data_IF_134964730749
#
_entry.id   IF_134964730749
#
_cell.length_a   1.000
_cell.length_b   1.000
_cell.length_c   1.000
_cell.angle_alpha   90.00
_cell.angle_beta   90.00
_cell.angle_gamma   90.00
#
_symmetry.space_group_name_H-M   'P 1'
#
loop_
_entity.id
_entity.type
_entity.pdbx_description
1 polymer ?
#
# COMPACT_ATOMS: atom_id res chain seq x y z
N UNK A 1 4.00 -14.50 -4.14
CA UNK A 1 4.02 -13.13 -4.36
C UNK A 1 5.18 -12.60 -2.95
N UNK A 2 4.16 -12.32 -1.98
CA UNK A 2 4.59 -11.21 -1.07
C UNK A 2 6.18 -11.53 -0.09
N UNK A 3 5.52 -13.57 0.00
CA UNK A 3 6.90 -14.15 0.75
C UNK A 3 8.01 -14.21 -0.03
N UNK A 4 8.10 -14.45 -1.19
CA UNK A 4 9.08 -14.66 -1.93
C UNK A 4 9.90 -13.16 -1.99
N UNK A 5 9.57 -12.09 -2.26
CA UNK A 5 9.79 -10.87 -2.36
C UNK A 5 10.52 -10.24 -0.85
N UNK A 6 10.03 -11.03 0.36
CA UNK A 6 10.49 -10.72 1.05
C UNK A 6 11.44 -11.99 2.01
N UNK A 7 11.65 -12.82 1.11
CA UNK A 7 12.66 -13.76 1.67
C UNK A 7 13.53 -13.24 0.93
N UNK A 8 13.89 -12.75 -0.18
CA UNK A 8 15.51 -11.91 -0.94
C UNK A 8 15.15 -10.37 -0.51
N UNK A 9 14.97 -10.35 0.63
CA UNK A 9 15.49 -8.94 1.39
C UNK A 9 14.98 -7.85 0.68
N UNK A 10 14.00 -7.86 -0.14
CA UNK A 10 13.09 -6.98 -0.48
C UNK A 10 12.36 -6.09 0.38
N UNK A 11 12.61 -5.02 0.18
CA UNK A 11 11.52 -4.09 1.44
C UNK A 11 9.87 -4.20 0.52
N UNK A 12 9.10 -4.85 1.29
CA UNK A 12 7.66 -4.94 0.88
C UNK A 12 7.03 -5.07 1.84
N UNK A 13 5.73 -4.58 1.61
CA UNK A 13 4.40 -4.58 2.71
C UNK A 13 3.49 -4.98 1.76
N UNK A 14 2.78 -5.95 2.50
CA UNK A 14 1.45 -6.27 2.32
C UNK A 14 -0.01 -5.96 3.17
N UNK A 15 -0.55 -4.92 2.71
CA UNK A 15 -2.23 -4.49 3.48
C UNK A 15 -3.46 -5.14 3.14
N UNK A 16 -3.87 -5.90 3.91
CA UNK A 16 -4.75 -6.96 4.07
C UNK A 16 -6.12 -6.09 5.10
N UNK A 17 -7.06 -6.25 4.20
CA UNK A 17 -8.26 -5.48 4.72
C UNK A 17 -9.51 -6.78 4.86
N UNK A 18 -9.78 -6.94 5.55
CA UNK A 18 -10.95 -7.86 6.16
C UNK A 18 -12.37 -7.47 6.29
N UNK A 19 -13.21 -8.65 5.51
CA UNK A 19 -14.45 -8.51 4.93
C UNK A 19 -14.72 -7.51 3.69
N UNK A 20 -13.68 -7.21 3.03
CA UNK A 20 -13.80 -6.75 1.80
C UNK A 20 -13.58 -7.71 0.60
N UNK A 21 -13.85 -7.22 -0.68
CA UNK A 21 -13.83 -8.19 -1.88
C UNK A 21 -12.56 -7.69 -2.66
N UNK A 22 -12.76 -7.71 -4.57
CA UNK A 22 -11.99 -7.50 -5.40
C UNK A 22 -11.87 -6.05 -5.32
N UNK A 23 -13.40 -5.37 -5.24
CA UNK A 23 -14.42 -3.85 -5.52
C UNK A 23 -13.82 -3.45 -4.60
N UNK A 24 -12.90 -3.28 -3.50
CA UNK A 24 -12.40 -2.43 -2.26
C UNK A 24 -12.40 -1.16 -2.53
N UNK A 25 -11.28 -0.86 -3.90
CA UNK A 25 -11.39 0.46 -4.27
C UNK A 25 -11.81 1.38 -4.75
N UNK A 26 -13.17 0.67 -5.15
CA UNK A 26 -14.44 1.69 -5.68
C UNK A 26 -15.66 1.39 -4.65
N UNK A 27 -15.99 0.15 -4.59
CA UNK A 27 -17.14 0.18 -3.11
C UNK A 27 -16.48 -0.50 -2.38
N UNK A 28 -15.57 -0.47 -1.53
CA UNK A 28 -15.03 -0.94 -0.42
C UNK A 28 -15.56 0.10 0.67
N UNK A 29 -15.56 -0.46 1.99
CA UNK A 29 -15.96 0.25 3.01
C UNK A 29 -15.45 1.64 3.30
N UNK A 30 -15.78 2.77 3.66
CA UNK A 30 -15.30 4.02 3.23
C UNK A 30 -13.92 4.33 4.08
N UNK A 31 -13.89 3.59 5.41
CA UNK A 31 -12.59 3.91 6.54
C UNK A 31 -11.62 2.60 5.78
N UNK A 32 -11.89 1.81 4.99
CA UNK A 32 -11.00 0.91 4.72
C UNK A 32 -10.08 1.57 3.16
N UNK A 33 -11.61 2.43 2.51
CA UNK A 33 -10.92 2.99 1.32
C UNK A 33 -9.96 4.10 1.78
N UNK A 34 -10.15 4.79 2.59
CA UNK A 34 -9.38 6.00 3.38
C UNK A 34 -7.88 5.23 3.95
N UNK A 35 -8.26 4.13 4.32
CA UNK A 35 -6.60 3.49 5.19
C UNK A 35 -5.56 3.31 4.08
N UNK A 36 -6.68 2.49 2.93
CA UNK A 36 -5.72 1.99 1.29
C UNK A 36 -5.40 3.20 0.81
N UNK A 37 -5.70 4.38 0.74
CA UNK A 37 -5.33 5.57 -0.21
C UNK A 37 -4.21 6.09 0.84
N UNK A 38 -4.12 6.06 1.76
CA UNK A 38 -3.30 6.33 3.20
C UNK A 38 -1.60 5.22 2.85
N UNK A 39 -2.09 4.17 2.78
CA UNK A 39 -1.08 3.23 3.05
C UNK A 39 -0.24 3.55 1.21
N UNK A 40 -0.88 3.28 0.36
CA UNK A 40 -0.58 4.04 -0.88
C UNK A 40 0.20 5.28 -0.68
N UNK A 41 -0.04 6.03 -0.46
CA UNK A 41 0.41 7.63 -0.40
C UNK A 41 1.94 7.73 0.89
N UNK A 42 1.23 7.13 1.57
CA UNK A 42 2.51 7.01 2.61
C UNK A 42 3.65 5.79 2.09
N UNK A 43 3.59 4.77 1.34
CA UNK A 43 4.56 3.98 0.04
C UNK A 43 5.03 5.11 -0.54
N UNK A 44 4.23 5.41 -1.12
CA UNK A 44 5.17 7.06 -2.30
C UNK A 44 5.92 7.85 -1.52
N UNK A 45 5.36 8.27 -0.47
CA UNK A 45 6.36 9.57 0.31
C UNK A 45 7.42 8.95 1.08
N UNK A 46 7.83 7.60 1.21
CA UNK A 46 8.81 6.80 1.70
C UNK A 46 9.58 6.60 0.90
N UNK A 47 9.94 6.50 -0.44
CA UNK A 47 10.45 5.44 -1.59
C UNK A 47 10.87 6.65 -2.79
N UNK A 48 9.65 7.35 -2.95
CA UNK A 48 9.92 8.41 -4.67
C UNK A 48 9.76 9.76 -3.78
N UNK A 49 10.35 10.61 -2.63
CA UNK A 49 10.24 12.07 -2.09
C UNK A 49 11.68 12.48 -2.67
N UNK A 50 13.02 11.26 -2.99
CA UNK A 50 14.66 11.62 -3.19
C UNK A 50 14.19 11.99 -4.66
N UNK A 51 14.09 13.74 -5.09
CA UNK A 51 14.01 14.55 -5.31
C UNK A 51 13.68 15.93 -5.86
N UNK A 52 13.68 16.78 -4.78
CA UNK A 52 13.94 17.92 -5.10
C UNK A 52 15.20 18.52 -4.60
N UNK A 53 16.13 18.18 -4.54
CA UNK A 53 17.27 19.29 -4.47
C UNK A 53 17.62 20.18 -5.75
N UNK A 54 16.71 21.95 -4.80
CA UNK A 54 16.90 23.07 -5.64
C UNK A 54 18.37 23.36 -5.19
#
# INVERSE_FOLDING_TARGET
MFTAVKFYGVPARMCLFEGENHGLSRNGKPLHRMRRLKEITDWFEKYLTKERKN
#
